data_IF_830164137868
#
_entry.id   IF_830164137868
#
_cell.length_a   1.000
_cell.length_b   1.000
_cell.length_c   1.000
_cell.angle_alpha   90.00
_cell.angle_beta   90.00
_cell.angle_gamma   90.00
#
_symmetry.space_group_name_H-M   'P 1'
#
loop_
_entity.id
_entity.type
_entity.pdbx_description
1 polymer ?
#
# COMPACT_ATOMS: atom_id res chain seq x y z
N UNK A 1 -8.51 -6.53 -5.29
CA UNK A 1 -7.23 -6.14 -4.81
C UNK A 1 -7.20 -4.90 -4.39
N UNK A 2 -7.62 -3.81 -3.72
CA UNK A 2 -7.43 -2.55 -3.21
C UNK A 2 -8.35 -2.83 -1.51
N UNK A 3 -9.48 -3.45 -1.97
CA UNK A 3 -10.37 -4.42 -0.46
C UNK A 3 -9.47 -4.87 0.09
N UNK A 4 -8.46 -5.72 -0.29
CA UNK A 4 -7.65 -6.72 0.98
C UNK A 4 -6.72 -5.62 1.09
N UNK A 5 -6.18 -4.91 0.53
CA UNK A 5 -4.78 -4.14 0.95
C UNK A 5 -5.40 -3.07 1.81
N UNK A 6 -6.63 -2.49 2.01
CA UNK A 6 -7.18 -1.71 2.63
C UNK A 6 -7.97 -2.32 3.97
N UNK A 7 -8.10 -3.75 4.32
CA UNK A 7 -7.95 -4.14 4.94
C UNK A 7 -7.47 -4.50 6.59
N UNK A 8 -7.36 -4.87 7.67
CA UNK A 8 -6.99 -5.00 8.37
C UNK A 8 -5.90 -6.17 8.54
N UNK A 9 -5.68 -7.17 7.47
CA UNK A 9 -4.71 -7.52 7.53
C UNK A 9 -3.16 -7.18 6.68
N UNK A 10 -3.73 -5.65 6.08
CA UNK A 10 -2.88 -5.25 5.32
C UNK A 10 -2.71 -4.30 5.75
N UNK A 11 -3.61 -2.99 5.65
CA UNK A 11 -3.44 -2.18 6.27
C UNK A 11 -3.05 -1.50 7.76
N UNK A 12 -2.04 -0.86 8.44
CA UNK A 12 -1.99 -0.58 9.68
C UNK A 12 -3.24 0.55 10.05
N UNK A 13 -3.23 0.18 11.77
CA UNK A 13 -4.00 1.49 12.42
C UNK A 13 -3.64 2.49 12.05
N UNK A 14 -3.97 3.62 12.72
CA UNK A 14 -3.80 4.94 12.35
C UNK A 14 -2.84 5.16 14.06
N UNK A 15 -1.55 5.75 12.96
CA UNK A 15 -0.45 6.44 14.52
C UNK A 15 0.71 4.86 14.80
N UNK A 16 0.24 3.74 13.92
CA UNK A 16 1.21 2.57 14.27
C UNK A 16 1.48 2.34 12.96
N UNK A 17 2.37 1.48 13.46
CA UNK A 17 3.46 0.90 12.02
C UNK A 17 4.70 1.74 11.14
N UNK A 18 5.13 2.66 12.56
CA UNK A 18 5.85 3.97 11.66
C UNK A 18 5.50 4.89 11.10
N UNK A 19 3.95 5.03 11.18
CA UNK A 19 3.00 5.92 9.97
C UNK A 19 3.14 5.31 8.76
N UNK A 20 3.44 4.47 8.95
CA UNK A 20 3.58 3.56 7.28
C UNK A 20 1.97 3.00 7.01
N UNK A 21 1.57 3.17 5.91
CA UNK A 21 -0.11 3.01 6.05
C UNK A 21 -0.34 0.97 5.43
N UNK A 22 0.59 0.49 5.16
CA UNK A 22 0.67 -0.52 4.35
C UNK A 22 1.84 -1.81 5.77
N UNK A 23 1.36 -2.76 5.78
CA UNK A 23 2.04 -4.50 6.67
C UNK A 23 2.67 -5.20 5.39
N UNK A 24 3.71 -5.84 5.45
CA UNK A 24 3.86 -7.03 5.32
C UNK A 24 4.27 -7.06 3.42
N UNK A 25 5.29 -6.23 3.48
CA UNK A 25 6.23 -5.86 2.22
C UNK A 25 7.64 -6.63 2.35
N UNK A 26 7.84 -7.10 1.12
CA UNK A 26 9.32 -7.51 0.86
C UNK A 26 10.24 -6.61 0.14
N UNK A 27 11.39 -6.42 0.63
CA UNK A 27 12.78 -6.07 -0.15
C UNK A 27 13.12 -6.73 -0.97
N UNK A 28 13.80 -7.72 -0.64
CA UNK A 28 15.31 -8.99 -0.73
C UNK A 28 15.11 -10.15 -0.20
N UNK A 29 14.37 -11.08 -0.29
CA UNK A 29 14.19 -12.14 0.51
C UNK A 29 15.56 -12.99 0.38
N UNK A 30 16.54 -13.07 -1.11
CA UNK A 30 17.30 -14.06 -1.15
C UNK A 30 18.95 -12.82 -0.54
N UNK A 31 18.75 -12.12 -0.13
CA UNK A 31 19.61 -10.84 0.63
C UNK A 31 19.26 -10.81 1.84
N UNK A 32 18.11 -11.78 2.53
CA UNK A 32 17.79 -11.57 4.17
C UNK A 32 17.18 -9.84 4.28
N UNK A 33 16.99 -9.10 3.15
CA UNK A 33 16.67 -7.65 3.69
C UNK A 33 15.38 -7.02 3.75
N UNK A 34 15.10 -6.05 4.25
CA UNK A 34 13.59 -5.86 4.58
C UNK A 34 12.40 -6.80 4.03
N UNK A 35 12.03 -8.24 4.90
CA UNK A 35 11.55 -9.45 5.23
C UNK A 35 10.57 -8.74 5.97
N UNK A 36 9.21 -8.87 5.60
CA UNK A 36 8.33 -8.86 6.38
C UNK A 36 7.65 -7.31 6.93
N UNK A 37 8.21 -6.21 6.29
CA UNK A 37 8.22 -4.75 6.43
C UNK A 37 7.64 -4.02 5.90
N UNK A 38 7.28 -2.99 6.21
CA UNK A 38 6.61 -1.23 5.48
C UNK A 38 7.53 -1.16 4.70
N UNK A 39 7.47 -0.61 3.81
CA UNK A 39 8.16 0.04 2.72
C UNK A 39 7.93 1.27 1.86
N UNK A 40 8.10 2.17 1.58
CA UNK A 40 7.73 3.35 1.31
C UNK A 40 6.94 3.27 -0.33
N UNK A 41 7.65 2.66 -0.79
CA UNK A 41 7.17 2.48 -2.03
C UNK A 41 5.51 1.80 -2.45
N UNK A 42 5.51 0.80 -1.28
CA UNK A 42 4.20 -0.02 -1.73
C UNK A 42 3.21 1.05 -1.02
N UNK A 43 3.16 2.01 -0.11
CA UNK A 43 2.49 3.35 0.07
C UNK A 43 2.50 4.31 -1.14
N UNK A 44 2.78 4.80 -1.43
CA UNK A 44 3.18 5.56 -3.13
C UNK A 44 2.40 4.65 -3.69
N UNK A 45 2.64 3.47 -4.17
CA UNK A 45 1.45 2.97 -5.02
C UNK A 45 0.16 2.62 -4.42
N UNK A 46 0.14 2.72 -3.45
CA UNK A 46 -1.42 1.65 -2.85
C UNK A 46 -2.35 3.81 -2.99
N UNK A 47 -1.62 4.52 -2.61
CA UNK A 47 -2.00 6.07 -2.70
C UNK A 47 -2.14 6.22 -4.09
N UNK A 48 -1.63 5.89 -4.52
CA UNK A 48 -1.51 6.62 -6.19
C UNK A 48 -2.74 5.57 -6.94
N UNK A 49 -2.79 4.21 -6.59
CA UNK A 49 -4.04 3.04 -7.05
C UNK A 49 -5.15 3.70 -6.34
N UNK A 50 -5.57 3.77 -5.31
CA UNK A 50 -6.74 4.69 -4.40
C UNK A 50 -7.43 5.72 -5.19
N UNK A 51 -6.24 7.07 -5.68
CA UNK A 51 -6.49 7.78 -6.38
C UNK A 51 -6.82 7.34 -7.93
N UNK A 52 -6.29 6.50 -8.60
CA UNK A 52 -6.73 6.37 -9.69
C UNK A 52 -8.29 5.77 -9.68
N UNK A 53 -8.42 4.57 -8.93
CA UNK A 53 -9.43 4.20 -8.53
C UNK A 53 -11.03 5.32 -8.15
N UNK A 54 -10.67 6.36 -7.98
CA UNK A 54 -11.55 7.45 -7.39
C UNK A 54 -11.67 7.98 -8.44
N UNK A 55 -10.93 8.70 -9.34
CA UNK A 55 -11.12 8.97 -11.03
C UNK A 55 -11.58 7.95 -11.54
N UNK A 56 -12.03 7.04 -11.81
CA UNK A 56 -12.38 6.13 -12.39
C UNK A 56 -13.81 5.98 -12.22
N UNK A 57 -14.32 6.32 -10.73
CA UNK A 57 -15.84 6.13 -9.99
C UNK A 57 -15.94 7.30 -10.52
N UNK A 58 -15.51 8.62 -10.71
CA UNK A 58 -15.99 9.75 -11.15
C UNK A 58 -15.77 10.10 -12.57
N UNK A 59 -15.23 8.82 -13.59
CA UNK A 59 -15.43 8.75 -15.33
C UNK A 59 -14.37 9.71 -15.52
N UNK A 60 -13.15 10.03 -14.72
CA UNK A 60 -12.46 10.77 -15.31
C UNK A 60 -11.47 9.94 -16.03
N UNK A 61 -10.70 10.77 -17.16
CA UNK A 61 -9.62 10.23 -18.12
C UNK A 61 -8.53 9.94 -17.48
N UNK A 62 -7.72 8.95 -17.36
CA UNK A 62 -6.73 8.39 -16.54
C UNK A 62 -5.36 8.77 -17.31
N UNK A 63 -5.56 9.01 -18.71
CA UNK A 63 -4.18 9.24 -19.88
C UNK A 63 -5.03 10.18 -21.13
#
# INVERSE_FOLDING_TARGET
MLHSLAGPSYRAVEGENGNFLLKHSVGSIPHQVEIDVPLVYADYYFIEALHRYDQLLKGEKLY
#
